data_IF_803639976292
#
_entry.id   IF_803639976292
#
_cell.length_a   1.000
_cell.length_b   1.000
_cell.length_c   1.000
_cell.angle_alpha   90.00
_cell.angle_beta   90.00
_cell.angle_gamma   90.00
#
_symmetry.space_group_name_H-M   'P 1'
#
loop_
_entity.id
_entity.type
_entity.pdbx_description
1 polymer ?
#
# COMPACT_ATOMS: atom_id res chain seq x y z
N UNK A 1 -23.28 14.89 39.43
CA UNK A 1 -23.09 13.81 39.94
C UNK A 1 -24.14 12.79 39.85
N UNK A 2 -23.06 12.01 38.80
CA UNK A 2 -23.67 10.72 38.18
C UNK A 2 -22.28 10.04 37.38
N UNK A 3 -22.01 9.04 38.06
CA UNK A 3 -20.87 8.18 37.86
C UNK A 3 -21.16 7.00 36.63
N UNK A 4 -20.53 6.79 35.59
CA UNK A 4 -20.26 5.73 35.14
C UNK A 4 -19.27 5.82 33.67
N UNK A 5 -19.04 4.50 33.17
CA UNK A 5 -18.07 3.26 33.92
C UNK A 5 -17.32 3.37 32.92
N UNK A 6 -16.05 3.17 33.20
CA UNK A 6 -14.87 2.31 32.51
C UNK A 6 -14.40 0.62 32.14
N UNK A 7 -14.30 0.50 31.50
CA UNK A 7 -13.59 -0.71 31.24
C UNK A 7 -12.47 -0.77 30.80
N UNK A 8 -11.31 -1.04 31.66
CA UNK A 8 -9.75 -1.65 31.47
C UNK A 8 -10.11 -2.33 30.63
N UNK A 9 -9.10 -2.62 29.37
CA UNK A 9 -9.25 -3.89 28.74
C UNK A 9 -7.78 -4.32 27.50
N UNK A 10 -6.69 -4.42 29.05
CA UNK A 10 -5.24 -5.12 28.21
C UNK A 10 -5.39 -6.50 28.60
N UNK A 11 -5.47 -6.59 26.99
CA UNK A 11 -4.71 -8.35 26.84
C UNK A 11 -4.15 -8.33 26.35
N UNK A 12 -2.40 -8.50 26.92
CA UNK A 12 -1.11 -8.78 26.04
C UNK A 12 -1.18 -9.98 25.66
N UNK A 13 -1.49 -10.84 24.38
CA UNK A 13 -0.98 -11.95 23.90
C UNK A 13 0.52 -11.57 22.85
N UNK A 14 1.63 -12.03 23.68
CA UNK A 14 2.75 -12.25 23.30
C UNK A 14 2.90 -13.53 22.51
N UNK A 15 3.10 -13.00 21.01
CA UNK A 15 3.30 -14.18 20.50
C UNK A 15 4.95 -14.05 20.12
N UNK A 16 5.42 -15.07 20.97
CA UNK A 16 7.08 -15.42 20.65
C UNK A 16 6.70 -16.34 19.43
N UNK A 17 7.26 -15.90 18.37
CA UNK A 17 7.99 -16.48 17.11
C UNK A 17 9.20 -16.34 17.62
N UNK A 18 9.51 -17.86 18.24
CA UNK A 18 10.81 -18.05 18.42
C UNK A 18 11.89 -18.84 16.81
N UNK A 19 12.91 -18.29 16.86
CA UNK A 19 13.23 -19.05 15.25
C UNK A 19 13.27 -20.33 15.61
N UNK A 20 12.88 -21.22 14.85
CA UNK A 20 13.15 -22.35 14.50
C UNK A 20 14.30 -22.90 13.96
N UNK A 21 14.95 -23.53 15.28
CA UNK A 21 16.11 -24.07 15.05
C UNK A 21 16.80 -25.15 13.92
N UNK A 22 17.45 -24.60 12.88
CA UNK A 22 17.60 -25.55 11.31
C UNK A 22 18.13 -26.77 12.09
N UNK A 23 17.65 -28.18 11.20
CA UNK A 23 17.98 -29.20 11.74
C UNK A 23 19.43 -29.37 11.94
N UNK A 24 19.79 -30.58 12.92
CA UNK A 24 21.22 -30.51 12.15
C UNK A 24 21.64 -31.19 11.17
N UNK A 25 22.02 -30.66 10.14
CA UNK A 25 22.34 -31.72 8.95
C UNK A 25 23.22 -32.95 9.54
N UNK A 26 22.67 -33.86 9.06
CA UNK A 26 23.26 -35.48 8.97
C UNK A 26 24.45 -35.33 8.77
N UNK A 27 25.73 -35.52 9.28
CA UNK A 27 26.89 -35.32 8.47
C UNK A 27 27.04 -36.50 7.50
N UNK A 28 27.23 -36.01 5.90
CA UNK A 28 27.27 -36.83 4.65
C UNK A 28 28.62 -38.07 5.30
N UNK A 29 28.26 -39.11 5.48
CA UNK A 29 29.30 -40.30 6.12
C UNK A 29 30.64 -40.35 4.49
N UNK A 30 31.46 -39.57 4.85
CA UNK A 30 32.72 -39.58 3.83
C UNK A 30 33.17 -40.93 4.30
N UNK A 31 33.21 -41.70 3.35
CA UNK A 31 33.78 -42.78 3.40
C UNK A 31 35.68 -42.18 3.79
N UNK A 32 36.46 -42.67 4.72
CA UNK A 32 37.86 -42.43 4.91
C UNK A 32 38.44 -42.36 3.90
N UNK A 33 39.20 -41.04 3.41
CA UNK A 33 40.08 -41.34 2.00
C UNK A 33 41.30 -41.83 3.32
N UNK A 34 41.81 -42.79 2.80
CA UNK A 34 42.84 -43.48 3.46
C UNK A 34 42.51 -45.40 3.96
N UNK A 35 42.45 -46.35 3.16
CA UNK A 35 43.83 -46.91 2.79
C UNK A 35 43.28 -47.65 1.42
N UNK A 36 44.45 -47.46 1.10
CA UNK A 36 45.14 -48.21 -0.18
C UNK A 36 45.95 -49.52 0.31
N UNK A 37 45.30 -50.88 0.09
CA UNK A 37 45.87 -51.85 1.21
C UNK A 37 47.09 -51.68 0.46
N UNK A 38 48.32 -52.15 1.20
CA UNK A 38 49.59 -52.33 0.66
C UNK A 38 49.38 -53.63 -0.28
N UNK A 39 50.12 -53.48 -1.53
CA UNK A 39 50.89 -54.52 -2.58
C UNK A 39 51.02 -55.83 -1.49
N UNK A 40 50.80 -56.80 -0.95
CA UNK A 40 51.81 -57.64 -0.51
C UNK A 40 50.65 -58.89 0.64
N UNK A 41 50.72 -60.12 0.22
CA UNK A 41 50.69 -61.28 0.87
C UNK A 41 48.76 -61.53 0.33
N UNK A 42 48.48 -61.73 -0.97
CA UNK A 42 46.72 -62.40 -0.81
C UNK A 42 47.40 -63.78 0.07
N UNK A 43 46.22 -64.08 1.09
CA UNK A 43 46.19 -65.10 1.80
C UNK A 43 46.17 -66.24 1.13
N UNK A 44 46.93 -67.83 1.13
CA UNK A 44 46.37 -68.47 0.62
C UNK A 44 44.73 -68.93 1.02
N UNK A 45 44.47 -69.29 -0.31
CA UNK A 45 42.84 -69.63 -0.31
C UNK A 45 42.94 -70.51 1.00
N UNK A 46 41.70 -71.12 1.59
CA UNK A 46 41.24 -71.94 2.18
C UNK A 46 41.30 -73.08 1.38
N UNK A 47 41.79 -73.93 2.67
CA UNK A 47 41.75 -75.98 1.45
C UNK A 47 40.12 -76.12 1.87
N UNK A 48 39.89 -75.93 1.00
CA UNK A 48 38.35 -76.78 0.82
C UNK A 48 38.43 -77.80 1.68
N UNK A 49 37.43 -78.36 2.08
CA UNK A 49 37.01 -79.46 2.24
C UNK A 49 36.91 -80.75 0.81
N UNK A 50 37.20 -81.76 0.83
CA UNK A 50 37.31 -82.81 0.07
C UNK A 50 35.74 -83.15 0.00
N UNK A 51 34.82 -82.68 -0.45
CA UNK A 51 32.95 -82.21 -0.85
C UNK A 51 32.62 -81.53 -0.96
N UNK A 52 32.98 -79.85 -1.37
CA UNK A 52 32.50 -78.81 -1.68
C UNK A 52 32.11 -79.03 -2.92
N UNK A 53 30.94 -79.11 -3.25
CA UNK A 53 30.37 -78.84 -4.38
C UNK A 53 30.53 -77.57 -5.50
N UNK A 54 31.02 -77.01 -6.39
CA UNK A 54 31.45 -75.84 -6.57
C UNK A 54 30.15 -74.63 -6.54
N UNK A 55 30.04 -73.69 -5.80
CA UNK A 55 28.99 -72.94 -6.13
C UNK A 55 29.03 -72.18 -7.49
N UNK A 56 28.52 -72.58 -8.46
CA UNK A 56 28.20 -72.38 -9.73
C UNK A 56 27.44 -70.96 -9.92
N UNK A 57 27.54 -70.09 -9.52
CA UNK A 57 27.03 -68.50 -9.62
C UNK A 57 26.88 -68.77 -10.66
N UNK A 58 25.48 -67.90 -11.43
CA UNK A 58 24.68 -67.78 -12.97
C UNK A 58 25.87 -66.40 -13.64
N UNK A 59 25.91 -67.14 -14.73
CA UNK A 59 26.74 -65.37 -14.78
C UNK A 59 25.68 -64.75 -14.85
N UNK A 60 25.82 -63.41 -14.50
CA UNK A 60 24.86 -62.17 -14.81
C UNK A 60 24.26 -62.09 -16.04
N UNK A 61 22.68 -62.17 -15.89
CA UNK A 61 21.86 -62.17 -16.83
C UNK A 61 22.18 -60.40 -17.79
N UNK A 62 21.72 -60.65 -19.05
CA UNK A 62 21.54 -59.35 -19.72
C UNK A 62 20.92 -58.34 -18.83
N UNK A 63 21.75 -57.22 -19.03
CA UNK A 63 21.44 -55.78 -18.52
C UNK A 63 19.80 -56.06 -19.35
N UNK A 64 18.70 -55.96 -18.22
CA UNK A 64 17.37 -55.62 -18.28
C UNK A 64 17.26 -54.23 -19.59
N UNK A 65 16.65 -54.34 -20.45
CA UNK A 65 16.39 -53.06 -21.06
C UNK A 65 15.99 -51.73 -20.79
N UNK A 66 16.90 -51.00 -20.30
CA UNK A 66 16.23 -49.09 -19.80
C UNK A 66 15.37 -49.18 -20.36
N UNK A 67 14.27 -48.91 -19.39
CA UNK A 67 12.57 -48.80 -19.67
C UNK A 67 12.58 -46.97 -19.86
N UNK A 68 13.02 -46.52 -20.86
CA UNK A 68 13.46 -45.47 -22.09
C UNK A 68 12.04 -44.50 -21.10
N UNK A 69 10.78 -45.11 -21.52
CA UNK A 69 9.47 -44.55 -21.47
C UNK A 69 9.16 -43.74 -20.27
N UNK A 70 9.73 -43.99 -18.76
CA UNK A 70 9.24 -43.79 -17.74
C UNK A 70 10.16 -42.41 -17.56
N UNK A 71 11.56 -42.43 -18.17
CA UNK A 71 12.45 -41.10 -18.25
C UNK A 71 11.93 -40.01 -18.65
N UNK A 72 11.36 -40.15 -20.31
CA UNK A 72 10.54 -39.43 -20.62
C UNK A 72 9.51 -38.74 -20.26
N UNK A 73 8.62 -39.84 -19.79
CA UNK A 73 7.21 -38.99 -18.79
C UNK A 73 7.66 -37.93 -17.76
N UNK A 74 8.79 -38.64 -16.47
CA UNK A 74 8.96 -37.81 -15.54
C UNK A 74 9.82 -36.24 -16.11
N UNK A 75 10.39 -36.55 -17.06
CA UNK A 75 11.12 -34.93 -17.22
C UNK A 75 10.04 -34.29 -17.93
N UNK A 76 9.07 -34.51 -18.83
CA UNK A 76 8.17 -33.78 -19.35
C UNK A 76 7.03 -33.26 -18.78
N UNK A 77 6.51 -34.42 -17.08
CA UNK A 77 5.82 -33.43 -16.21
C UNK A 77 6.47 -32.97 -15.68
N UNK A 78 7.51 -32.60 -15.17
CA UNK A 78 8.17 -31.83 -14.13
C UNK A 78 8.35 -30.30 -15.03
N UNK A 79 8.39 -30.33 -16.54
CA UNK A 79 8.24 -29.11 -17.44
C UNK A 79 7.32 -28.63 -16.86
N UNK A 80 6.09 -29.46 -17.54
CA UNK A 80 4.69 -28.60 -17.82
C UNK A 80 4.30 -28.34 -16.09
N UNK A 81 4.70 -29.18 -15.09
CA UNK A 81 4.30 -28.18 -13.80
C UNK A 81 5.41 -26.71 -13.27
N UNK A 82 6.65 -26.76 -14.00
CA UNK A 82 7.83 -26.31 -13.33
C UNK A 82 7.48 -24.67 -13.97
N UNK A 83 6.64 -24.71 -15.29
CA UNK A 83 6.49 -23.78 -16.06
C UNK A 83 4.53 -23.00 -15.51
N UNK A 84 4.03 -24.10 -15.46
CA UNK A 84 2.79 -23.28 -14.66
C UNK A 84 3.07 -22.79 -13.25
N UNK A 85 3.64 -23.27 -12.65
CA UNK A 85 4.28 -22.21 -11.11
C UNK A 85 4.87 -20.93 -11.40
N UNK A 86 6.34 -21.61 -12.39
CA UNK A 86 6.57 -19.73 -12.89
C UNK A 86 5.71 -18.94 -13.48
N UNK A 87 4.91 -19.40 -13.80
CA UNK A 87 3.78 -18.31 -14.57
C UNK A 87 2.67 -17.97 -13.26
N UNK A 88 2.71 -18.55 -12.47
CA UNK A 88 1.67 -18.39 -11.33
C UNK A 88 2.38 -16.92 -10.81
N UNK A 89 3.67 -17.59 -10.03
CA UNK A 89 4.22 -16.78 -9.66
C UNK A 89 4.69 -15.25 -10.35
N UNK A 90 5.26 -15.20 -12.01
CA UNK A 90 4.97 -13.94 -12.34
C UNK A 90 3.49 -13.34 -12.46
N UNK A 91 2.53 -13.85 -12.63
CA UNK A 91 0.99 -12.98 -12.03
C UNK A 91 0.98 -12.59 -11.24
N UNK A 92 1.32 -13.54 -9.91
CA UNK A 92 1.23 -12.82 -8.38
C UNK A 92 1.99 -11.36 -8.41
N UNK A 93 3.21 -11.54 -9.20
CA UNK A 93 4.18 -10.31 -8.80
C UNK A 93 3.45 -9.08 -9.63
N UNK A 94 3.23 -9.53 -11.10
CA UNK A 94 2.42 -8.65 -11.65
C UNK A 94 1.14 -7.87 -11.28
N UNK A 95 0.54 -8.88 -10.55
CA UNK A 95 -0.37 -8.19 -9.10
C UNK A 95 -0.22 -6.99 -8.83
N UNK A 96 1.07 -7.46 -7.52
CA UNK A 96 1.31 -7.07 -6.90
C UNK A 96 1.71 -5.34 -7.26
N UNK A 97 3.31 -5.66 -8.16
CA UNK A 97 3.07 -3.92 -9.20
C UNK A 97 2.43 -3.51 -9.30
N UNK A 98 1.26 -3.90 -9.89
CA UNK A 98 -0.16 -3.46 -10.77
C UNK A 98 -1.01 -2.58 -9.51
N UNK A 99 -1.01 -3.36 -8.45
CA UNK A 99 -1.85 -2.80 -7.47
C UNK A 99 -1.02 -1.93 -6.78
N UNK A 100 0.36 -1.60 -6.75
CA UNK A 100 1.35 -0.55 -5.51
C UNK A 100 1.77 0.51 -6.73
N UNK A 101 1.35 -0.03 -8.34
CA UNK A 101 1.53 1.80 -9.02
C UNK A 101 -0.08 2.38 -8.82
N UNK A 102 -1.28 1.48 -8.86
CA UNK A 102 -2.17 2.40 -8.58
C UNK A 102 -2.20 2.32 -7.49
N UNK A 103 -2.28 2.67 -6.40
CA UNK A 103 -1.90 2.87 -4.72
C UNK A 103 -1.25 3.96 -4.87
N UNK A 104 0.00 4.07 -5.26
CA UNK A 104 0.64 5.65 -5.69
C UNK A 104 0.24 6.14 -6.46
N UNK A 105 -0.32 6.33 -7.88
CA UNK A 105 -1.27 7.02 -8.52
C UNK A 105 -2.07 7.69 -7.41
N UNK A 106 -2.99 7.07 -6.83
CA UNK A 106 -4.34 7.58 -5.93
C UNK A 106 -3.58 8.30 -4.93
N UNK A 107 -2.53 7.93 -4.29
CA UNK A 107 -1.73 8.96 -3.55
C UNK A 107 -1.45 10.14 -4.14
N UNK A 108 -0.96 10.32 -5.40
CA UNK A 108 -0.56 11.47 -6.06
C UNK A 108 -1.67 12.34 -7.14
N UNK A 109 -2.98 12.02 -6.94
CA UNK A 109 -4.34 12.51 -8.21
C UNK A 109 -4.35 13.63 -7.35
N UNK A 110 -3.97 14.58 -7.99
CA UNK A 110 -4.84 16.05 -7.46
C UNK A 110 -5.94 16.41 -8.08
N UNK A 111 -6.56 17.09 -7.77
CA UNK A 111 -8.12 17.91 -7.90
C UNK A 111 -7.93 19.58 -8.06
N UNK A 112 -8.85 19.71 -9.04
CA UNK A 112 -9.26 21.37 -8.42
C UNK A 112 -10.10 21.36 -7.44
N UNK A 113 -10.14 22.11 -6.38
CA UNK A 113 -11.06 22.74 -5.49
C UNK A 113 -11.31 23.96 -5.67
N UNK A 114 -12.35 24.70 -4.75
CA UNK A 114 -12.96 26.22 -4.68
C UNK A 114 -13.98 26.27 -3.43
N UNK A 115 -14.35 27.39 -3.77
CA UNK A 115 -15.01 27.88 -2.71
C UNK A 115 -15.35 29.57 -2.79
N UNK A 116 -16.05 29.69 -2.10
CA UNK A 116 -16.83 31.42 -2.19
C UNK A 116 -16.75 32.02 -0.37
N UNK A 117 -16.76 32.85 -0.72
CA UNK A 117 -16.62 34.33 0.47
C UNK A 117 -17.98 35.11 0.45
N UNK A 118 -18.49 34.97 1.25
CA UNK A 118 -19.63 35.20 1.46
C UNK A 118 -19.26 37.29 1.42
N UNK A 119 -20.49 38.07 0.56
CA UNK A 119 -20.18 39.30 0.95
C UNK A 119 -21.09 40.04 0.48
N UNK A 120 -21.03 41.49 0.84
CA UNK A 120 -22.18 42.84 0.86
C UNK A 120 -22.54 42.58 -0.91
N UNK A 121 -23.59 42.49 -1.35
CA UNK A 121 -23.97 42.81 -2.48
C UNK A 121 -24.00 44.26 -3.07
N UNK A 122 -24.01 45.07 -2.70
CA UNK A 122 -23.94 46.78 -2.65
C UNK A 122 -22.42 47.45 -2.61
N UNK A 123 -21.36 46.53 -1.68
CA UNK A 123 -19.97 47.43 -1.79
C UNK A 123 -19.46 45.71 -2.30
N UNK A 124 -19.38 44.88 -2.66
CA UNK A 124 -18.36 43.67 -3.51
C UNK A 124 -17.53 43.27 -2.08
N UNK A 125 -17.72 43.68 -0.84
CA UNK A 125 -16.72 43.33 0.50
C UNK A 125 -17.03 42.90 1.24
N UNK A 126 -16.80 42.50 2.62
CA UNK A 126 -17.06 41.67 3.77
C UNK A 126 -17.21 42.78 4.62
N UNK A 127 -18.49 42.33 5.63
CA UNK A 127 -18.88 43.40 6.57
C UNK A 127 -17.79 44.45 7.13
N UNK A 128 -16.62 43.92 7.33
CA UNK A 128 -15.37 44.95 7.96
C UNK A 128 -14.90 45.49 6.56
N UNK A 129 -14.75 45.29 5.24
CA UNK A 129 -14.48 45.67 4.30
C UNK A 129 -12.95 45.06 3.91
N UNK A 130 -12.32 44.31 4.56
CA UNK A 130 -10.89 43.89 4.65
C UNK A 130 -11.04 42.85 3.19
N UNK A 131 -11.74 42.11 3.09
CA UNK A 131 -12.01 41.67 1.59
C UNK A 131 -12.45 41.65 0.34
N UNK A 132 -12.09 41.82 -0.43
CA UNK A 132 -12.32 41.83 -1.82
C UNK A 132 -11.73 41.09 -2.99
N UNK A 133 -12.28 41.28 -3.86
CA UNK A 133 -11.97 40.76 -5.32
C UNK A 133 -10.60 41.43 -5.63
N UNK A 134 -9.67 40.17 -5.72
CA UNK A 134 -8.19 40.24 -5.72
C UNK A 134 -7.77 39.97 -4.35
N UNK A 135 -8.15 39.68 -3.53
CA UNK A 135 -7.95 39.45 -2.19
C UNK A 135 -6.94 38.43 -2.05
N UNK A 136 -5.29 37.93 -1.56
CA UNK A 136 -4.98 36.63 -1.73
C UNK A 136 -5.38 35.77 -0.90
N UNK A 137 -5.87 34.26 -1.56
CA UNK A 137 -6.09 33.10 -0.70
C UNK A 137 -4.93 32.28 -0.48
N UNK A 138 -4.79 31.74 0.63
CA UNK A 138 -3.86 30.99 1.12
C UNK A 138 -4.08 29.71 1.29
N UNK A 139 -3.84 28.82 0.79
CA UNK A 139 -3.76 26.98 1.41
C UNK A 139 -2.82 26.16 1.43
N UNK A 140 -3.03 25.86 2.56
CA UNK A 140 -1.89 24.73 3.13
C UNK A 140 -2.56 23.76 3.81
N UNK A 141 -1.24 22.29 4.06
CA UNK A 141 -2.15 21.14 4.99
C UNK A 141 -0.79 20.70 6.08
N UNK A 142 -0.76 20.31 7.09
CA UNK A 142 0.35 19.73 7.89
C UNK A 142 0.90 18.81 7.01
N UNK A 143 0.21 18.50 6.18
CA UNK A 143 1.07 16.58 5.45
C UNK A 143 2.37 17.15 4.38
N UNK A 144 1.76 18.52 3.95
CA UNK A 144 3.13 18.55 2.78
C UNK A 144 3.57 20.22 3.23
N UNK A 145 5.18 20.75 2.71
CA UNK A 145 5.28 21.86 2.82
C UNK A 145 4.97 22.87 1.70
N UNK A 146 4.16 22.40 0.85
CA UNK A 146 3.61 23.19 -0.73
C UNK A 146 2.53 24.22 0.18
N UNK A 147 2.32 25.18 0.35
CA UNK A 147 1.61 26.13 -0.08
C UNK A 147 1.09 27.22 -1.30
N UNK A 148 -0.30 26.53 -1.49
CA UNK A 148 -0.55 27.10 -2.61
C UNK A 148 -1.48 28.34 -2.22
N UNK A 149 -1.39 29.16 -3.48
CA UNK A 149 -2.03 30.35 -3.19
C UNK A 149 -2.92 30.88 -4.96
N UNK A 150 -3.87 31.11 -4.63
CA UNK A 150 -5.10 32.02 -5.33
C UNK A 150 -5.52 33.51 -4.96
N UNK A 151 -6.32 34.13 -5.65
CA UNK A 151 -6.86 34.83 -5.76
C UNK A 151 -8.12 35.45 -5.78
N UNK A 152 -9.25 35.97 -4.86
CA UNK A 152 -10.49 35.55 -4.93
C UNK A 152 -10.41 36.52 -6.28
N UNK A 153 -11.53 36.10 -7.15
CA UNK A 153 -12.46 36.58 -8.39
C UNK A 153 -13.04 37.80 -7.84
N UNK A 154 -13.65 38.00 -9.19
CA UNK A 154 -14.98 38.95 -9.31
C UNK A 154 -16.57 38.36 -8.45
N UNK A 155 -17.09 39.43 -7.71
CA UNK A 155 -18.08 38.95 -7.17
C UNK A 155 -19.49 38.22 -8.27
N UNK A 156 -19.51 37.50 -7.62
CA UNK A 156 -21.01 36.23 -8.37
C UNK A 156 -21.82 36.45 -7.54
N UNK A 157 -23.22 36.39 -8.09
CA UNK A 157 -24.78 36.48 -7.73
C UNK A 157 -25.22 35.26 -7.75
N UNK A 158 -25.81 34.56 -6.64
CA UNK A 158 -26.83 33.56 -6.80
C UNK A 158 -27.89 33.73 -6.42
N UNK A 159 -29.10 33.16 -6.49
CA UNK A 159 -30.47 33.05 -5.93
C UNK A 159 -30.16 32.00 -4.99
N UNK A 160 -30.31 31.94 -4.09
CA UNK A 160 -30.61 30.90 -2.92
C UNK A 160 -31.71 31.01 -2.27
N UNK A 161 -32.59 29.69 -2.82
CA UNK A 161 -33.90 29.59 -1.91
C UNK A 161 -34.28 30.11 -0.43
N UNK A 162 -34.55 30.45 0.45
CA UNK A 162 -34.41 31.03 1.20
C UNK A 162 -35.12 29.94 2.35
N UNK A 163 -34.40 29.04 2.96
CA UNK A 163 -35.20 27.86 3.46
C UNK A 163 -35.90 27.54 4.89
N UNK A 164 -35.45 29.07 5.41
CA UNK A 164 -35.97 29.60 6.52
C UNK A 164 -37.24 30.45 6.49
N UNK A 165 -37.46 30.77 5.50
CA UNK A 165 -38.53 31.55 5.26
C UNK A 165 -39.66 30.38 4.48
N UNK A 166 -41.04 30.43 5.06
CA UNK A 166 -42.04 29.55 4.73
C UNK A 166 -42.66 30.12 3.43
N UNK A 167 -42.61 31.75 3.05
CA UNK A 167 -42.90 32.28 1.84
C UNK A 167 -41.90 31.43 0.63
N UNK A 168 -40.69 30.77 0.97
CA UNK A 168 -39.98 30.46 -0.19
C UNK A 168 -39.11 31.53 -0.83
N UNK A 169 -39.16 32.56 -0.73
CA UNK A 169 -38.33 33.67 -1.30
C UNK A 169 -37.06 33.28 -1.61
N UNK A 170 -36.61 33.64 -2.56
CA UNK A 170 -35.28 33.81 -3.25
C UNK A 170 -34.72 34.85 -2.45
N UNK A 171 -33.26 34.77 -1.82
CA UNK A 171 -32.56 35.56 -1.41
C UNK A 171 -31.30 35.49 -2.34
N UNK A 172 -31.19 36.60 -2.79
CA UNK A 172 -29.48 37.10 -3.14
C UNK A 172 -28.63 37.02 -2.71
N UNK A 173 -27.48 36.15 -2.80
CA UNK A 173 -26.57 36.29 -2.25
C UNK A 173 -25.69 36.44 -3.00
N UNK A 174 -24.42 36.84 -2.53
CA UNK A 174 -23.30 37.59 -3.30
C UNK A 174 -21.82 36.95 -2.15
N UNK A 175 -21.27 36.31 -3.41
CA UNK A 175 -19.82 35.59 -2.79
C UNK A 175 -19.01 36.11 -3.76
N UNK A 176 -17.54 35.96 -3.35
CA UNK A 176 -16.44 35.91 -4.32
C UNK A 176 -15.56 34.81 -4.03
N UNK A 177 -15.58 34.37 -5.40
CA UNK A 177 -15.65 32.50 -5.59
C UNK A 177 -13.29 32.59 -5.86
N UNK A 178 -13.22 31.70 -5.26
CA UNK A 178 -11.92 31.16 -5.66
C UNK A 178 -11.38 29.51 -6.01
N UNK A 179 -10.35 29.68 -6.91
CA UNK A 179 -10.28 28.12 -7.37
C UNK A 179 -8.57 27.57 -6.80
N UNK A 180 -8.62 26.84 -6.34
CA UNK A 180 -7.15 26.06 -6.39
C UNK A 180 -7.29 25.08 -7.27
N UNK A 181 -6.05 24.87 -8.02
CA UNK A 181 -5.25 23.39 -8.44
C UNK A 181 -4.60 22.88 -7.97
N UNK A 182 -4.64 21.64 -8.13
CA UNK A 182 -3.36 20.61 -8.10
C UNK A 182 -3.49 20.57 -6.05
N UNK A 183 -4.76 20.53 -5.88
CA UNK A 183 -4.93 20.17 -4.63
C UNK A 183 -4.44 18.62 -4.49
N UNK A 184 -3.91 18.36 -3.44
CA UNK A 184 -3.81 16.66 -3.23
C UNK A 184 -5.34 16.38 -2.55
N UNK A 185 -5.50 15.13 -3.16
CA UNK A 185 -6.82 14.05 -2.90
C UNK A 185 -6.66 13.45 -1.55
N UNK A 186 -5.78 12.90 -1.19
CA UNK A 186 -5.05 12.21 -0.15
C UNK A 186 -4.99 13.11 1.89
N UNK A 187 -4.86 14.49 1.14
CA UNK A 187 -5.07 15.31 2.62
C UNK A 187 -6.68 15.55 3.47
N UNK A 188 -6.71 15.20 4.47
CA UNK A 188 -7.78 15.02 5.43
C UNK A 188 -8.71 16.51 5.31
N UNK A 189 -7.97 17.58 5.12
CA UNK A 189 -8.20 19.17 5.31
C UNK A 189 -6.90 20.12 4.67
N UNK A 190 -7.51 21.56 4.54
CA UNK A 190 -6.34 22.35 4.47
C UNK A 190 -6.72 23.33 5.12
N UNK A 191 -6.06 24.42 6.27
CA UNK A 191 -5.93 25.21 6.19
C UNK A 191 -6.04 26.32 5.31
N UNK A 192 -6.67 27.22 5.30
CA UNK A 192 -7.38 28.41 4.39
C UNK A 192 -7.24 29.79 5.36
N UNK A 193 -6.78 30.87 4.65
CA UNK A 193 -6.21 32.25 5.28
C UNK A 193 -6.53 33.13 3.82
N UNK A 194 -7.55 33.42 3.78
CA UNK A 194 -7.77 34.87 3.45
C UNK A 194 -7.22 36.46 3.92
N UNK A 195 -6.64 36.93 2.84
CA UNK A 195 -5.88 37.96 3.49
C UNK A 195 -5.05 37.93 4.90
N UNK A 196 -5.43 38.88 5.34
CA UNK A 196 -5.40 38.98 6.89
C UNK A 196 -5.49 38.54 7.88
N UNK A 197 -6.69 37.98 7.45
CA UNK A 197 -8.17 36.80 8.27
C UNK A 197 -7.34 35.62 9.62
N UNK A 198 -7.66 35.04 10.21
CA UNK A 198 -7.42 33.99 10.86
C UNK A 198 -7.44 32.54 9.33
N UNK A 199 -6.68 31.48 9.96
CA UNK A 199 -6.42 30.42 9.38
C UNK A 199 -7.89 29.80 9.98
N UNK A 200 -8.65 28.82 8.31
CA UNK A 200 -9.55 28.10 8.52
C UNK A 200 -9.48 26.39 8.14
N UNK A 201 -9.80 25.89 8.69
CA UNK A 201 -9.73 24.16 8.71
C UNK A 201 -10.92 24.13 7.39
N UNK A 202 -10.56 23.56 6.47
CA UNK A 202 -11.64 23.08 5.11
C UNK A 202 -11.52 21.73 4.93
N UNK A 203 -12.48 20.93 4.81
CA UNK A 203 -12.11 18.89 4.12
C UNK A 203 -11.88 19.42 2.99
N UNK A 204 -11.10 18.37 2.54
CA UNK A 204 -11.01 17.98 1.02
C UNK A 204 -12.20 17.86 0.39
N UNK A 205 -13.11 17.49 0.83
CA UNK A 205 -14.40 17.08 0.27
C UNK A 205 -15.39 18.47 -0.11
N UNK A 206 -15.25 19.00 1.40
CA UNK A 206 -16.17 20.65 1.11
C UNK A 206 -15.39 21.32 0.24
N UNK A 207 -14.51 21.33 -0.30
CA UNK A 207 -13.39 21.85 -1.59
C UNK A 207 -13.79 21.74 -2.56
N UNK A 208 -13.96 20.05 -2.97
CA UNK A 208 -14.52 19.79 -3.94
C UNK A 208 -15.75 20.00 -4.25
N UNK A 209 -16.95 20.10 -3.41
CA UNK A 209 -18.13 20.96 -3.58
C UNK A 209 -18.13 22.21 -3.37
N UNK A 210 -17.35 22.83 -3.88
CA UNK A 210 -17.42 24.56 -3.35
C UNK A 210 -17.80 24.69 -2.12
N UNK A 211 -17.14 24.72 -1.23
CA UNK A 211 -17.00 25.05 0.19
C UNK A 211 -17.21 26.78 0.48
N UNK A 212 -18.18 27.09 1.01
CA UNK A 212 -18.58 28.71 1.57
C UNK A 212 -18.13 28.67 2.44
N UNK A 213 -16.34 29.49 2.73
CA UNK A 213 -15.72 29.38 4.39
C UNK A 213 -16.19 30.98 4.89
N UNK A 214 -16.36 30.75 5.95
CA UNK A 214 -17.42 31.61 6.67
C UNK A 214 -15.91 33.02 7.28
N UNK A 215 -15.87 33.67 6.82
CA UNK A 215 -14.36 34.83 7.90
C UNK A 215 -14.64 34.63 9.20
N UNK A 216 -13.80 34.37 9.88
CA UNK A 216 -13.31 34.95 11.50
C UNK A 216 -12.40 36.06 11.46
N UNK A 217 -12.85 36.85 11.64
CA UNK A 217 -12.42 38.48 11.98
C UNK A 217 -11.24 37.81 13.44
N UNK A 218 -10.02 37.55 13.39
CA UNK A 218 -9.42 37.37 14.93
C UNK A 218 -9.53 38.17 15.69
N UNK A 219 -10.20 38.85 16.41
CA UNK A 219 -10.76 39.72 17.56
C UNK A 219 -9.22 39.90 18.04
N UNK A 220 -8.72 41.25 17.98
CA UNK A 220 -7.43 41.76 18.46
C UNK A 220 -6.97 41.51 19.90
N UNK A 221 -5.94 40.34 20.21
CA UNK A 221 -5.44 40.49 21.52
C UNK A 221 -4.34 41.65 21.86
#
# INVERSE_FOLDING_TARGET
METHDQPDGATTEGSSDAPVAPEPSTPAYAPPAGMVPPAGMVPPPPVTPPGSLPQQWLPPGPYLPRRTWQQKTRTAVSWVTGVSGGVWILALIAVVLVGYLVGRYQKTATFTGGGGVIVDCSSATTADGEVEAGTLVVAWTDRTDRVLRTRLEKVKQTEVRNTDDASRRTVTRCYLPFSFDKLRRDAAGYNIRIGNTDSQFVTSKSLAEGAIVPIVVGGEK
#
